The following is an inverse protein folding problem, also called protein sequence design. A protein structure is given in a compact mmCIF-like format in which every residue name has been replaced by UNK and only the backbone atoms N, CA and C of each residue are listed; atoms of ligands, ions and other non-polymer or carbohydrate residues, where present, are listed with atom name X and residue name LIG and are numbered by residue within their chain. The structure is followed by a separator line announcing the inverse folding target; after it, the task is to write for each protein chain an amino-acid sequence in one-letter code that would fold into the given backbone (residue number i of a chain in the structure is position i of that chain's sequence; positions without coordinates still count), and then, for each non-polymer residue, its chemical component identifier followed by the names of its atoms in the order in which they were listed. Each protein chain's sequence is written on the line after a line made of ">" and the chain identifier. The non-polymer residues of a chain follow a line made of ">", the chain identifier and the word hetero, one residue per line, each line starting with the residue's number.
data_IF_904376941122
#
_entry.id   IF_904376941122
#
_cell.length_a   1.000
_cell.length_b   1.000
_cell.length_c   1.000
_cell.angle_alpha   90.00
_cell.angle_beta   90.00
_cell.angle_gamma   90.00
#
_symmetry.space_group_name_H-M   'P 1'
#
loop_
_entity.id
_entity.type
_entity.pdbx_description
1 polymer ?
#
# COMPACT_ATOMS: atom_id res chain seq x y z
N UNK A 1 -13.23 13.48 86.88
CA UNK A 1 -13.69 14.49 85.98
C UNK A 1 -12.82 14.29 84.77
N UNK A 2 -13.80 13.61 83.47
CA UNK A 2 -14.14 13.97 82.64
C UNK A 2 -13.31 14.80 81.34
N UNK A 3 -12.61 14.56 80.41
CA UNK A 3 -13.28 13.81 79.20
C UNK A 3 -12.76 13.26 78.07
N UNK A 4 -13.03 12.06 77.54
CA UNK A 4 -12.93 11.71 76.04
C UNK A 4 -12.48 12.90 75.22
N UNK A 5 -12.08 13.06 74.63
CA UNK A 5 -12.13 12.54 73.06
C UNK A 5 -10.76 12.48 71.32
N UNK A 6 -11.26 10.76 71.32
CA UNK A 6 -10.95 10.19 70.20
C UNK A 6 -10.95 11.42 68.99
N UNK A 7 -10.02 11.72 68.45
CA UNK A 7 -9.61 12.44 67.36
C UNK A 7 -9.55 11.46 65.85
N UNK A 8 -10.57 11.20 65.25
CA UNK A 8 -10.54 10.26 64.18
C UNK A 8 -9.50 10.30 63.13
N UNK A 9 -8.91 9.17 62.89
CA UNK A 9 -8.09 8.68 61.80
C UNK A 9 -8.98 8.86 60.19
N UNK A 10 -8.49 9.74 59.62
CA UNK A 10 -9.51 9.63 57.90
C UNK A 10 -8.79 8.64 57.14
N UNK A 11 -10.01 7.77 56.68
CA UNK A 11 -10.08 6.61 56.45
C UNK A 11 -9.42 7.09 54.54
N UNK A 12 -8.74 5.98 53.84
CA UNK A 12 -8.73 5.63 52.51
C UNK A 12 -9.85 6.53 51.75
N UNK A 13 -9.20 7.26 50.98
CA UNK A 13 -9.72 7.44 49.30
C UNK A 13 -9.87 8.92 48.73
N UNK A 14 -8.70 8.94 47.69
CA UNK A 14 -8.05 10.04 46.79
C UNK A 14 -7.12 9.56 45.63
N UNK A 15 -7.67 8.91 44.57
CA UNK A 15 -7.01 8.71 43.72
C UNK A 15 -4.97 8.39 42.97
N UNK A 16 -4.95 7.12 43.79
CA UNK A 16 -3.90 6.56 43.00
C UNK A 16 -4.47 6.00 41.81
N UNK A 17 -5.33 6.82 40.79
CA UNK A 17 -5.90 5.98 39.96
C UNK A 17 -4.91 6.54 38.49
N UNK A 18 -4.49 5.46 38.32
CA UNK A 18 -3.92 5.32 36.83
C UNK A 18 -3.07 6.53 36.40
N UNK A 19 -1.78 6.15 37.04
CA UNK A 19 -0.23 6.25 36.17
C UNK A 19 -0.53 5.01 35.26
N UNK A 20 -1.33 4.81 34.65
CA UNK A 20 -1.19 4.27 32.76
C UNK A 20 -0.34 4.16 32.16
N UNK A 21 0.56 3.45 32.13
CA UNK A 21 1.72 3.48 31.37
C UNK A 21 1.51 4.32 30.23
N UNK A 22 1.38 5.21 29.69
CA UNK A 22 1.40 5.20 28.50
C UNK A 22 2.89 4.92 27.85
N UNK A 23 3.40 3.70 27.92
CA UNK A 23 4.34 3.44 26.87
C UNK A 23 3.59 3.82 25.57
N UNK A 24 3.88 4.61 25.25
CA UNK A 24 3.81 5.12 23.59
C UNK A 24 4.52 4.16 22.95
N UNK A 25 3.17 3.55 22.40
CA UNK A 25 3.56 1.76 21.50
C UNK A 25 5.01 2.51 20.82
N UNK A 26 6.26 1.67 21.11
CA UNK A 26 7.57 1.50 20.58
C UNK A 26 7.55 0.69 19.61
N UNK A 27 7.81 0.68 18.61
CA UNK A 27 7.69 -0.31 17.10
C UNK A 27 8.85 -1.13 17.88
N UNK A 28 9.09 -2.53 17.50
CA UNK A 28 10.10 -3.47 17.68
C UNK A 28 10.95 -2.72 16.97
N UNK A 29 12.04 -2.29 17.36
CA UNK A 29 13.49 -2.00 16.70
C UNK A 29 14.16 -3.29 16.02
N UNK A 30 14.44 -2.98 14.63
CA UNK A 30 14.67 -4.33 13.99
C UNK A 30 16.20 -3.79 14.09
N UNK A 31 17.54 -4.70 14.27
CA UNK A 31 18.85 -3.82 13.75
C UNK A 31 18.89 -3.79 12.39
N UNK A 32 19.09 -2.59 11.94
CA UNK A 32 19.07 -2.23 10.69
C UNK A 32 21.16 -2.40 10.26
N UNK A 33 21.21 -2.90 8.75
CA UNK A 33 22.67 -2.83 8.03
C UNK A 33 23.27 -1.20 8.18
N UNK A 34 24.37 -1.05 8.62
CA UNK A 34 24.70 0.30 8.55
C UNK A 34 24.99 0.63 7.09
N UNK A 35 25.06 -0.47 6.19
CA UNK A 35 25.35 0.21 4.80
C UNK A 35 24.31 -1.39 3.97
N UNK A 36 23.07 -1.10 3.95
CA UNK A 36 22.74 -1.92 3.28
C UNK A 36 22.61 -2.39 2.15
N UNK A 37 22.90 -3.96 1.15
CA UNK A 37 23.64 -4.74 0.12
C UNK A 37 23.10 -3.51 -1.34
N UNK A 38 23.70 -3.59 -2.32
CA UNK A 38 23.55 -2.88 -3.33
C UNK A 38 22.70 -4.11 -3.78
N UNK A 39 21.38 -3.84 -4.73
CA UNK A 39 20.49 -4.08 -4.99
C UNK A 39 21.39 -5.08 -6.37
N UNK A 40 20.21 -6.76 -6.51
CA UNK A 40 21.02 -7.57 -7.17
C UNK A 40 20.21 -7.97 -8.17
N UNK A 41 21.01 -8.30 -9.45
CA UNK A 41 20.34 -8.92 -10.42
C UNK A 41 19.11 -9.62 -10.72
N UNK A 42 19.44 -10.48 -9.48
CA UNK A 42 18.28 -11.69 -9.54
C UNK A 42 17.34 -10.83 -8.58
N UNK A 43 17.22 -9.83 -7.64
CA UNK A 43 15.43 -8.45 -7.46
C UNK A 43 14.92 -8.53 -8.54
N UNK A 44 16.29 -7.57 -9.84
CA UNK A 44 15.49 -7.42 -10.96
C UNK A 44 14.44 -8.18 -11.54
N UNK A 45 15.35 -9.53 -11.55
CA UNK A 45 14.76 -10.90 -12.58
C UNK A 45 13.27 -11.16 -11.99
N UNK A 46 13.27 -11.29 -10.26
CA UNK A 46 12.08 -11.59 -9.29
C UNK A 46 10.97 -10.58 -9.83
N UNK A 47 11.30 -9.36 -9.88
CA UNK A 47 10.42 -8.54 -10.23
C UNK A 47 9.80 -8.28 -11.09
N UNK A 48 10.46 -8.58 -12.38
CA UNK A 48 10.23 -8.10 -13.81
C UNK A 48 9.55 -9.42 -13.86
N UNK A 49 9.37 -11.22 -13.51
CA UNK A 49 8.71 -11.98 -13.84
C UNK A 49 7.52 -11.42 -13.28
N UNK A 50 7.86 -11.24 -11.67
CA UNK A 50 6.22 -10.81 -11.00
C UNK A 50 5.19 -9.96 -12.17
N UNK A 51 5.98 -8.95 -12.22
CA UNK A 51 5.34 -7.65 -12.91
C UNK A 51 4.38 -8.93 -14.09
N UNK A 52 5.30 -9.79 -15.13
CA UNK A 52 4.84 -10.12 -16.02
C UNK A 52 3.99 -11.33 -16.13
N UNK A 53 4.03 -12.04 -14.92
CA UNK A 53 3.14 -12.76 -14.73
C UNK A 53 1.18 -12.15 -14.62
N UNK A 54 1.61 -11.03 -13.59
CA UNK A 54 0.61 -10.43 -12.78
C UNK A 54 -0.39 -9.84 -14.33
N UNK A 55 0.60 -9.12 -15.29
CA UNK A 55 0.35 -8.64 -16.33
C UNK A 55 -0.36 -9.61 -17.08
N UNK A 56 0.23 -10.64 -17.32
CA UNK A 56 -0.88 -11.61 -18.41
C UNK A 56 -1.90 -12.24 -17.69
N UNK A 57 -2.17 -12.24 -16.31
CA UNK A 57 -2.90 -13.10 -15.68
C UNK A 57 -4.19 -11.75 -15.71
N UNK A 58 -4.18 -10.65 -15.26
CA UNK A 58 -5.04 -9.25 -15.88
C UNK A 58 -5.16 -8.90 -17.13
N UNK A 59 -5.01 -9.08 -18.14
CA UNK A 59 -5.05 -9.34 -19.75
C UNK A 59 -6.08 -10.27 -20.04
N UNK A 60 -5.78 -11.58 -19.68
CA UNK A 60 -6.61 -12.63 -19.79
C UNK A 60 -7.63 -12.77 -18.98
N UNK A 61 -7.92 -12.05 -17.86
CA UNK A 61 -9.05 -12.02 -17.11
C UNK A 61 -10.00 -10.96 -17.44
N UNK A 62 -9.51 -9.91 -17.57
CA UNK A 62 -10.53 -8.81 -18.08
C UNK A 62 -11.05 -9.27 -20.14
N UNK A 63 -9.98 -9.96 -20.79
CA UNK A 63 -11.00 -10.36 -21.80
C UNK A 63 -11.86 -10.96 -21.40
N UNK A 64 -12.36 -11.69 -20.50
CA UNK A 64 -13.15 -12.31 -20.11
C UNK A 64 -14.19 -11.67 -19.75
N UNK A 65 -14.06 -10.95 -18.25
CA UNK A 65 -14.46 -10.59 -17.67
C UNK A 65 -15.14 -9.08 -18.00
N UNK A 66 -14.81 -8.43 -18.67
CA UNK A 66 -15.48 -7.21 -19.76
C UNK A 66 -16.70 -7.52 -20.35
N UNK A 67 -16.82 -8.35 -21.20
CA UNK A 67 -17.29 -9.12 -21.92
C UNK A 67 -19.16 -9.18 -20.82
N UNK A 68 -18.92 -9.83 -19.36
CA UNK A 68 -19.78 -10.04 -18.54
C UNK A 68 -20.81 -9.12 -18.42
N UNK A 69 -20.13 -7.85 -18.05
CA UNK A 69 -20.88 -6.63 -17.62
C UNK A 69 -21.77 -7.16 -16.34
N UNK A 70 -21.48 -8.06 -15.33
CA UNK A 70 -22.21 -8.51 -14.00
C UNK A 70 -21.65 -7.52 -12.85
N UNK A 71 -21.94 -7.57 -11.60
CA UNK A 71 -22.16 -7.40 -10.99
C UNK A 71 -20.76 -8.18 -10.12
N UNK A 72 -21.02 -9.60 -10.32
CA UNK A 72 -20.25 -10.50 -9.85
C UNK A 72 -18.98 -10.17 -10.84
N UNK A 73 -18.36 -10.06 -11.92
CA UNK A 73 -17.58 -9.47 -12.76
C UNK A 73 -16.69 -8.67 -12.70
N UNK A 74 -17.29 -7.11 -11.88
CA UNK A 74 -17.11 -6.07 -11.51
C UNK A 74 -16.40 -6.39 -10.16
N UNK A 75 -16.81 -7.70 -9.30
CA UNK A 75 -16.29 -7.72 -8.03
C UNK A 75 -14.74 -8.86 -7.99
N UNK A 76 -14.69 -9.66 -9.09
CA UNK A 76 -13.85 -10.17 -9.48
C UNK A 76 -12.77 -9.90 -9.82
N UNK A 77 -13.34 -8.49 -11.00
CA UNK A 77 -11.75 -7.45 -11.22
C UNK A 77 -11.50 -6.64 -10.33
N UNK A 78 -11.62 -6.00 -9.32
CA UNK A 78 -11.61 -5.54 -8.45
C UNK A 78 -10.61 -6.41 -7.26
N UNK A 79 -11.08 -7.54 -6.89
CA UNK A 79 -10.13 -8.87 -6.08
C UNK A 79 -8.62 -8.69 -7.03
N UNK A 80 -9.07 -9.31 -8.24
CA UNK A 80 -7.88 -9.07 -9.50
C UNK A 80 -6.62 -7.80 -9.10
N UNK A 81 -7.57 -7.17 -9.16
CA UNK A 81 -7.07 -5.87 -9.11
C UNK A 81 -6.09 -5.65 -7.84
N UNK A 82 -6.77 -5.47 -6.89
CA UNK A 82 -6.22 -5.58 -5.06
C UNK A 82 -5.66 -6.40 -4.98
N UNK A 83 -5.23 -7.74 -5.65
CA UNK A 83 -4.49 -8.70 -5.59
C UNK A 83 -2.93 -8.85 -6.31
N UNK A 84 -3.09 -8.24 -7.52
CA UNK A 84 -1.98 -7.61 -8.42
C UNK A 84 -0.90 -6.63 -7.55
N UNK A 85 -1.50 -5.63 -6.80
CA UNK A 85 -1.00 -4.22 -6.67
C UNK A 85 -0.78 -4.77 -5.18
N UNK A 86 -0.99 -6.07 -4.53
CA UNK A 86 -0.96 -6.45 -3.11
C UNK A 86 0.61 -6.93 -3.66
N UNK A 87 0.48 -7.94 -4.53
CA UNK A 87 1.53 -8.99 -4.52
C UNK A 87 2.78 -8.36 -4.55
N UNK A 88 2.70 -7.52 -5.90
CA UNK A 88 4.03 -6.38 -5.83
C UNK A 88 4.28 -5.73 -4.76
N UNK A 89 3.46 -5.42 -3.80
CA UNK A 89 3.63 -4.21 -2.91
C UNK A 89 4.33 -5.59 -1.85
N UNK A 90 4.34 -6.73 -1.91
CA UNK A 90 4.84 -7.71 -1.25
C UNK A 90 6.08 -8.06 -1.71
N UNK A 91 6.12 -8.08 -2.25
CA UNK A 91 7.32 -8.45 -3.54
C UNK A 91 8.48 -7.66 -3.07
N UNK A 92 8.12 -6.35 -3.54
CA UNK A 92 9.19 -4.76 -3.04
C UNK A 92 9.30 -5.18 -1.86
N UNK A 93 8.02 -5.02 -0.98
CA UNK A 93 9.01 -5.31 0.72
C UNK A 93 9.43 -6.29 1.27
N UNK A 94 9.31 -7.65 0.79
CA UNK A 94 9.99 -9.01 1.24
C UNK A 94 11.52 -8.61 0.70
N UNK A 95 11.75 -8.23 -0.89
CA UNK A 95 13.04 -7.98 -1.23
C UNK A 95 14.21 -6.86 -0.43
N UNK A 96 13.24 -6.05 -0.03
CA UNK A 96 13.71 -5.09 0.22
C UNK A 96 14.25 -5.34 1.78
N UNK A 97 13.04 -5.92 2.20
CA UNK A 97 13.59 -6.16 3.88
C UNK A 97 14.39 -6.99 3.60
N UNK A 98 14.90 -8.39 2.99
CA UNK A 98 15.58 -9.26 3.01
C UNK A 98 17.52 -8.10 2.61
N UNK A 99 17.47 -6.81 2.00
CA UNK A 99 18.16 -5.77 1.74
C UNK A 99 19.04 -5.69 3.09
N UNK A 100 17.81 -5.12 3.94
CA UNK A 100 18.06 -4.07 4.82
C UNK A 100 18.17 -4.49 6.13
N UNK A 101 17.84 -5.67 5.81
CA UNK A 101 18.03 -6.59 7.56
C UNK A 101 18.56 -8.11 7.73
N UNK A 102 18.72 -8.48 6.35
CA UNK A 102 19.38 -9.82 6.06
C UNK A 102 18.73 -11.27 6.08
N UNK A 103 17.38 -10.73 6.31
CA UNK A 103 16.61 -11.68 6.90
C UNK A 103 14.84 -11.11 6.18
N UNK A 104 14.10 -12.08 5.59
CA UNK A 104 12.29 -11.43 5.17
C UNK A 104 11.36 -12.41 6.59
N UNK A 105 11.08 -11.69 7.37
CA UNK A 105 10.42 -12.16 8.41
C UNK A 105 8.94 -11.19 8.76
N UNK A 106 8.32 -11.41 9.23
CA UNK A 106 6.80 -10.92 9.44
C UNK A 106 6.97 -9.60 10.58
N UNK A 107 8.44 -9.88 11.40
CA UNK A 107 8.56 -8.40 12.16
C UNK A 107 9.86 -7.45 11.15
N UNK A 108 10.26 -8.04 10.96
CA UNK A 108 11.18 -6.91 9.71
C UNK A 108 10.52 -6.22 8.48
N UNK A 109 9.62 -7.35 7.80
CA UNK A 109 8.56 -6.64 6.94
C UNK A 109 7.29 -5.77 7.77
N UNK A 110 7.06 -6.10 8.97
CA UNK A 110 6.48 -4.75 9.35
C UNK A 110 6.55 -3.78 9.51
N UNK A 111 8.00 -3.78 10.23
CA UNK A 111 8.99 -2.89 10.57
C UNK A 111 9.44 -1.88 9.74
N UNK A 112 9.33 -2.43 8.65
CA UNK A 112 9.76 -1.73 6.66
C UNK A 112 8.43 -1.18 6.60
N UNK A 113 7.95 -1.76 6.68
CA UNK A 113 6.23 -0.91 6.07
C UNK A 113 5.87 0.19 7.06
N UNK A 114 6.29 0.18 8.36
CA UNK A 114 5.65 1.11 9.16
C UNK A 114 6.57 2.50 9.10
N UNK A 115 8.20 2.35 8.42
CA UNK A 115 9.03 3.17 8.45
C UNK A 115 8.58 3.82 6.96
N UNK A 116 7.78 3.52 5.81
CA UNK A 116 7.28 4.27 4.77
C UNK A 116 6.88 5.53 5.23
N UNK A 117 7.13 6.56 4.89
CA UNK A 117 6.45 7.85 5.06
C UNK A 117 5.82 8.44 3.29
N UNK A 118 4.41 8.21 3.13
CA UNK A 118 4.25 9.26 2.41
C UNK A 118 4.00 10.50 2.27
N UNK A 119 4.78 11.46 1.61
CA UNK A 119 3.99 12.72 1.26
C UNK A 119 2.24 13.16 1.02
N UNK A 120 1.55 13.34 2.15
CA UNK A 120 0.20 13.15 1.94
C UNK A 120 -0.32 14.53 1.15
N UNK A 121 0.25 15.64 1.13
CA UNK A 121 -0.45 16.59 0.45
C UNK A 121 0.64 16.37 -0.71
N UNK A 122 1.64 16.36 -0.74
CA UNK A 122 2.15 15.48 -2.28
C UNK A 122 1.38 14.16 -3.19
N UNK A 123 1.45 13.49 -2.62
CA UNK A 123 0.21 12.45 -2.97
C UNK A 123 -0.86 12.73 -3.20
N UNK A 124 -1.90 13.75 -2.58
CA UNK A 124 -2.88 14.21 -3.10
C UNK A 124 -2.64 15.03 -4.48
N UNK A 125 -1.81 15.87 -4.35
CA UNK A 125 -1.63 16.62 -5.74
C UNK A 125 -1.47 15.84 -7.07
N UNK A 126 -0.67 15.01 -6.84
CA UNK A 126 0.08 13.71 -8.00
C UNK A 126 -1.33 12.50 -8.61
N UNK A 127 -2.06 12.07 -6.97
CA UNK A 127 -3.51 11.35 -7.32
C UNK A 127 -4.73 12.17 -8.02
N UNK A 128 -4.73 13.42 -7.59
CA UNK A 128 -5.40 13.97 -8.19
C UNK A 128 -5.18 14.81 -9.93
N UNK A 129 -4.03 14.45 -10.18
CA UNK A 129 -3.45 14.95 -11.53
C UNK A 129 -3.56 13.54 -12.49
N UNK A 130 -3.38 12.42 -11.97
CA UNK A 130 -3.87 11.32 -12.26
C UNK A 130 -4.85 11.34 -12.58
N UNK A 131 -6.25 11.14 -11.94
CA UNK A 131 -7.74 11.02 -11.88
C UNK A 131 -8.20 12.00 -13.07
N UNK A 132 -7.36 13.32 -12.81
CA UNK A 132 -8.23 14.31 -13.89
C UNK A 132 -7.36 13.68 -15.24
N UNK A 133 -6.12 13.19 -15.66
CA UNK A 133 -5.78 12.84 -16.66
C UNK A 133 -6.81 11.54 -17.30
N UNK A 134 -6.69 10.39 -16.54
CA UNK A 134 -7.70 9.62 -16.70
C UNK A 134 -9.44 9.86 -16.77
N UNK A 135 -10.02 10.89 -16.46
CA UNK A 135 -11.26 11.55 -16.45
C UNK A 135 -11.14 11.87 -18.27
N UNK A 136 -9.96 12.89 -18.78
CA UNK A 136 -9.59 13.41 -19.31
C UNK A 136 -9.80 12.64 -20.66
N UNK A 137 -8.78 11.23 -20.39
CA UNK A 137 -8.67 10.13 -21.53
C UNK A 137 -9.87 9.69 -21.41
N UNK A 138 -10.80 9.30 -20.94
CA UNK A 138 -11.83 8.98 -20.67
C UNK A 138 -12.95 9.17 -21.76
N UNK A 139 -12.95 10.43 -21.65
CA UNK A 139 -13.78 11.28 -22.40
C UNK A 139 -13.47 11.83 -24.23
N UNK A 140 -12.18 12.03 -24.08
CA UNK A 140 -12.14 11.77 -25.49
C UNK A 140 -11.96 10.77 -26.25
N UNK A 141 -12.32 9.31 -25.59
CA UNK A 141 -11.96 7.85 -26.14
C UNK A 141 -13.02 7.17 -24.85
N UNK A 142 -14.52 7.12 -25.12
CA UNK A 142 -15.18 6.15 -24.32
C UNK A 142 -14.87 5.13 -24.31
N UNK A 143 -14.63 4.41 -23.42
CA UNK A 143 -14.35 3.17 -23.18
C UNK A 143 -15.88 2.22 -23.43
N UNK A 144 -16.01 1.22 -24.45
CA UNK A 144 -17.39 0.76 -24.34
C UNK A 144 -17.59 -0.81 -24.04
N UNK A 145 -16.89 -1.14 -23.08
CA UNK A 145 -16.76 -2.53 -22.97
C UNK A 145 -17.09 -2.61 -21.08
N UNK A 146 -16.72 -2.25 -20.21
CA UNK A 146 -16.69 -2.18 -18.90
C UNK A 146 -16.47 -0.82 -18.25
N UNK A 147 -17.28 -0.58 -17.33
CA UNK A 147 -17.14 0.93 -16.43
C UNK A 147 -15.82 0.79 -15.43
N UNK A 148 -14.52 1.11 -15.72
CA UNK A 148 -13.67 1.31 -14.66
C UNK A 148 -13.69 2.48 -14.27
N UNK A 149 -13.80 3.38 -13.45
CA UNK A 149 -14.23 4.42 -12.55
C UNK A 149 -13.68 3.97 -11.62
N UNK A 150 -14.21 2.95 -10.96
CA UNK A 150 -13.56 2.15 -9.77
C UNK A 150 -11.71 2.08 -9.28
N UNK A 151 -11.18 1.70 -10.69
CA UNK A 151 -10.19 1.30 -10.84
C UNK A 151 -9.13 2.62 -10.99
N UNK A 152 -9.28 3.48 -11.85
CA UNK A 152 -9.35 4.49 -12.16
C UNK A 152 -9.12 5.56 -10.95
N UNK A 153 -10.13 5.60 -10.01
CA UNK A 153 -10.05 6.26 -9.01
C UNK A 153 -8.72 5.85 -7.88
N UNK A 154 -8.96 4.36 -7.61
CA UNK A 154 -7.53 3.33 -6.95
C UNK A 154 -6.04 3.29 -7.22
N UNK A 155 -6.33 3.63 -9.07
CA UNK A 155 -5.34 3.66 -9.50
C UNK A 155 -4.45 5.18 -9.45
N UNK A 156 -5.28 6.05 -9.76
CA UNK A 156 -5.13 7.19 -9.24
C UNK A 156 -3.87 7.72 -7.98
N UNK A 157 -4.88 7.51 -6.98
CA UNK A 157 -4.26 7.83 -5.34
C UNK A 157 -2.97 6.72 -4.78
N UNK A 158 -3.02 5.33 -5.46
CA UNK A 158 -2.49 4.53 -5.55
C UNK A 158 -1.08 5.32 -6.19
N UNK A 159 -1.51 5.73 -7.57
CA UNK A 159 0.27 6.39 -8.07
C UNK A 159 0.56 7.41 -7.11
N UNK A 160 -0.20 8.51 -6.44
CA UNK A 160 -0.14 9.67 -5.68
C UNK A 160 0.96 8.97 -4.40
N UNK A 161 0.22 8.04 -3.82
CA UNK A 161 0.91 7.24 -2.63
C UNK A 161 2.21 6.75 -3.36
N UNK A 162 2.31 5.65 -4.08
CA UNK A 162 3.76 5.38 -3.89
C UNK A 162 5.27 6.10 -4.94
N UNK A 163 4.23 7.45 -5.81
CA UNK A 163 5.35 8.13 -6.47
C UNK A 163 5.83 9.26 -5.32
N UNK A 164 5.61 9.21 -3.94
CA UNK A 164 5.51 10.15 -3.03
C UNK A 164 6.20 9.42 -1.66
N UNK A 165 5.88 8.43 -1.34
CA UNK A 165 6.31 7.33 -0.56
C UNK A 165 7.87 7.00 -0.53
N UNK A 166 8.52 7.03 0.53
CA UNK A 166 10.12 7.21 1.04
C UNK A 166 9.98 6.40 1.75
N UNK A 167 11.11 5.54 2.53
CA UNK A 167 11.69 4.99 3.11
C UNK A 167 12.41 5.81 4.62
N UNK A 168 12.22 6.17 5.29
CA UNK A 168 12.22 6.79 6.94
C UNK A 168 12.21 8.59 6.20
N UNK A 169 11.40 8.92 5.22
CA UNK A 169 11.19 10.03 4.29
C UNK A 169 12.78 10.42 3.87
N UNK A 170 13.58 10.01 3.17
CA UNK A 170 15.13 9.98 2.86
C UNK A 170 14.60 9.56 1.43
N UNK A 171 14.97 8.17 1.38
CA UNK A 171 15.19 7.22 0.49
C UNK A 171 14.22 6.76 -0.42
N UNK A 172 14.02 6.74 -2.02
CA UNK A 172 12.87 5.98 -2.70
C UNK A 172 12.98 4.86 -2.43
N UNK A 173 11.51 4.49 -3.17
CA UNK A 173 11.12 2.86 -2.69
C UNK A 173 11.94 1.89 -3.91
N UNK A 174 12.52 1.35 -3.41
CA UNK A 174 13.34 0.71 -4.97
C UNK A 174 11.91 -0.68 -5.57
N UNK A 175 12.41 -0.64 -6.89
CA UNK A 175 11.30 -1.61 -7.52
C UNK A 175 9.76 -0.94 -7.53
N UNK A 176 9.66 0.54 -7.08
CA UNK A 176 8.24 1.25 -7.44
C UNK A 176 7.70 1.06 -8.61
N UNK A 177 8.41 0.91 -9.84
CA UNK A 177 8.45 0.89 -11.41
C UNK A 177 7.06 -0.43 -11.49
N UNK A 178 7.36 -1.45 -10.80
CA UNK A 178 6.81 -2.93 -10.90
C UNK A 178 5.17 -1.77 -10.49
N UNK A 179 4.77 -1.63 -9.60
CA UNK A 179 3.25 -1.44 -9.31
C UNK A 179 2.89 -0.45 -10.04
N UNK A 180 3.54 0.61 -10.27
CA UNK A 180 3.10 1.95 -11.25
C UNK A 180 2.79 1.32 -12.72
N UNK A 181 3.70 0.07 -13.07
CA UNK A 181 3.66 -0.33 -14.56
C UNK A 181 2.22 -1.04 -14.64
N UNK A 182 1.91 -1.93 -13.72
CA UNK A 182 0.44 -2.47 -13.55
C UNK A 182 -0.66 -2.18 -13.38
N UNK A 183 -0.17 -0.62 -12.34
CA UNK A 183 -1.77 0.40 -11.94
C UNK A 183 -1.87 0.88 -13.80
N UNK A 184 -0.96 1.37 -14.12
CA UNK A 184 -1.16 1.71 -15.56
C UNK A 184 -1.75 1.09 -16.63
N UNK A 185 -1.07 -0.24 -16.80
CA UNK A 185 -1.48 -1.04 -17.34
C UNK A 185 -2.83 -1.38 -16.97
N UNK A 186 -3.11 -1.60 -15.58
CA UNK A 186 -5.21 -1.21 -15.67
C UNK A 186 -6.21 -0.84 -16.28
N UNK A 187 -5.72 0.89 -16.05
CA UNK A 187 -6.53 2.24 -16.50
C UNK A 187 -6.21 1.98 -18.21
N UNK A 188 -5.73 1.72 -19.01
CA UNK A 188 -5.78 1.02 -20.35
C UNK A 188 -5.57 -0.13 -21.11
N UNK A 189 -6.15 -1.00 -20.07
CA UNK A 189 -6.56 -2.60 -20.53
C UNK A 189 -7.87 -2.46 -21.02
N UNK A 190 -8.81 -1.51 -20.90
CA UNK A 190 -10.38 -1.21 -21.93
C UNK A 190 -10.16 -1.18 -23.07
N UNK A 191 -9.12 -0.28 -23.52
CA UNK A 191 -8.98 0.15 -24.60
C UNK A 191 -8.08 -1.22 -25.13
N UNK A 192 -6.83 -1.71 -24.65
CA UNK A 192 -6.26 -2.58 -25.22
C UNK A 192 -7.43 -4.01 -25.82
N UNK A 193 -8.39 -4.24 -24.50
CA UNK A 193 -9.42 -5.11 -25.38
C UNK A 193 -9.97 -4.77 -25.91
N UNK A 194 -10.42 -3.26 -26.27
CA UNK A 194 -11.78 -2.62 -27.12
C UNK A 194 -11.14 -3.25 -28.41
N UNK A 195 -9.79 -2.71 -28.67
CA UNK A 195 -8.94 -2.75 -29.99
C UNK A 195 -8.15 -4.14 -30.74
N UNK A 196 -8.32 -4.84 -28.99
CA UNK A 196 -7.74 -6.39 -29.92
C UNK A 196 -8.61 -7.55 -29.78
N UNK A 197 -9.90 -7.11 -29.19
CA UNK A 197 -10.90 -7.94 -28.96
C UNK A 197 -12.21 -7.63 -29.88
#
# INVERSE_FOLDING_TARGET
>A
MSKRNKKKRPVKGGNASKRRNQESFQLPKVSERKNPDPITPRAYVITVIELVLFCAIWLIAVRQLFLMKTVLATFLIGVLYFAGAFSMYIVRAALETRRRYGKTDRKTMLYYNQMIKGDQKWSLYIGMSFFAVFLVMRWLIPSPNFNMVGIDIATAFYLGYIWTAKYKGEESLPFEYMETVFLLLTVVSNYIVYFLG
#
